data_IF_486824466770
#
_entry.id   IF_486824466770
#
_cell.length_a   1.000
_cell.length_b   1.000
_cell.length_c   1.000
_cell.angle_alpha   90.00
_cell.angle_beta   90.00
_cell.angle_gamma   90.00
#
_symmetry.space_group_name_H-M   'P 1'
#
loop_
_entity.id
_entity.type
_entity.pdbx_description
1 polymer ?
#
# COMPACT_ATOMS: atom_id res chain seq x y z
N UNK A 1 -6.22 19.68 0.64
CA UNK A 1 -5.48 19.16 1.64
C UNK A 1 -3.66 19.72 1.26
N UNK A 2 -3.06 20.71 2.31
CA UNK A 2 -2.00 21.32 1.37
C UNK A 2 -0.25 20.72 2.08
N UNK A 3 -0.75 19.11 2.87
CA UNK A 3 0.42 18.57 2.55
C UNK A 3 0.21 17.00 2.79
N UNK A 4 0.69 15.62 2.83
CA UNK A 4 0.11 14.79 2.91
C UNK A 4 0.63 14.53 4.87
N UNK A 5 1.99 15.31 5.33
CA UNK A 5 3.00 14.96 6.42
C UNK A 5 1.89 15.79 7.57
N UNK A 6 0.36 16.10 7.18
CA UNK A 6 -0.11 16.86 8.21
C UNK A 6 -1.30 15.99 8.36
N UNK A 7 -1.25 15.22 7.66
CA UNK A 7 -2.74 14.19 7.75
C UNK A 7 -2.33 12.91 8.43
N UNK A 8 -3.19 13.13 10.03
CA UNK A 8 -3.30 12.22 11.05
C UNK A 8 -3.34 10.88 10.42
N UNK A 9 -2.95 9.29 10.84
CA UNK A 9 -3.41 8.19 9.99
C UNK A 9 -4.09 7.45 11.28
N UNK A 10 -5.09 6.81 10.64
CA UNK A 10 -5.79 6.01 11.34
C UNK A 10 -5.16 4.90 11.81
N UNK A 11 -5.02 3.97 12.86
CA UNK A 11 -4.23 2.51 13.28
C UNK A 11 -5.21 1.72 13.06
N UNK A 12 -5.24 1.32 11.51
CA UNK A 12 -5.89 -0.41 10.97
C UNK A 12 -4.94 -1.08 11.72
N UNK A 13 -4.00 -1.86 12.45
CA UNK A 13 -3.20 -2.18 13.22
C UNK A 13 -2.41 -4.02 12.01
N UNK A 14 -1.98 -4.64 12.89
CA UNK A 14 -1.66 -5.85 12.20
C UNK A 14 -2.29 -6.89 11.28
N UNK A 15 -1.59 -7.00 10.35
CA UNK A 15 -2.52 -7.91 8.83
C UNK A 15 -2.15 -9.39 9.03
N UNK A 16 -3.42 -10.09 8.47
CA UNK A 16 -3.18 -11.30 9.06
C UNK A 16 -2.51 -12.25 8.19
N UNK A 17 -1.58 -11.35 7.11
CA UNK A 17 -0.95 -11.91 5.37
C UNK A 17 1.07 -12.18 6.01
N UNK A 18 1.21 -11.71 7.26
CA UNK A 18 2.63 -11.79 7.87
C UNK A 18 3.33 -13.42 7.31
N UNK A 19 4.69 -12.74 6.70
CA UNK A 19 5.70 -13.72 6.27
C UNK A 19 6.73 -13.77 7.72
N UNK A 20 7.10 -12.05 7.40
CA UNK A 20 8.38 -11.87 8.28
C UNK A 20 7.70 -10.88 8.85
N UNK A 21 8.60 -10.76 10.24
CA UNK A 21 7.98 -9.23 11.31
C UNK A 21 6.99 -9.12 11.92
N UNK A 22 6.52 -8.09 12.05
CA UNK A 22 4.81 -7.59 12.73
C UNK A 22 4.94 -6.68 11.80
N UNK A 23 4.65 -6.83 10.75
CA UNK A 23 3.82 -5.28 10.02
C UNK A 23 2.66 -4.35 10.88
N UNK A 24 2.54 -3.41 10.76
CA UNK A 24 1.58 -2.45 10.87
C UNK A 24 1.03 -1.33 9.86
N UNK A 25 -0.32 -1.51 9.71
CA UNK A 25 -1.02 -0.36 8.53
C UNK A 25 -1.29 0.41 9.47
N UNK A 26 -1.37 2.04 8.66
CA UNK A 26 -2.21 2.88 8.85
C UNK A 26 -2.91 3.55 8.11
N UNK A 27 -3.61 4.20 7.72
CA UNK A 27 -4.36 4.76 6.90
C UNK A 27 -5.62 6.41 7.19
N UNK A 28 -5.46 6.79 6.10
CA UNK A 28 -6.49 7.69 6.26
C UNK A 28 -7.09 7.80 4.51
N UNK A 29 -8.55 7.24 4.82
CA UNK A 29 -9.17 7.55 3.32
C UNK A 29 -10.14 8.78 2.85
N UNK A 30 -9.21 9.79 2.28
CA UNK A 30 -9.55 10.72 1.56
C UNK A 30 -10.84 11.32 1.05
N UNK A 31 -11.30 10.60 0.20
CA UNK A 31 -12.77 10.45 -0.50
C UNK A 31 -12.87 8.86 -0.75
N UNK A 32 -14.04 8.62 -0.88
CA UNK A 32 -15.00 7.40 -1.43
C UNK A 32 -15.86 7.58 -2.06
N UNK A 33 -16.16 7.23 -3.19
CA UNK A 33 -17.37 7.43 -4.40
C UNK A 33 -18.40 6.49 -3.28
N UNK A 34 -19.67 7.18 -3.90
CA UNK A 34 -20.91 6.69 -2.63
C UNK A 34 -21.22 5.39 -3.55
N UNK A 35 -20.96 4.83 -4.45
CA UNK A 35 -21.30 3.54 -4.64
C UNK A 35 -20.48 2.27 -4.26
N UNK A 36 -18.66 3.33 -4.10
CA UNK A 36 -18.00 2.10 -3.79
C UNK A 36 -16.60 1.74 -5.18
N UNK A 37 -16.99 2.54 -6.19
CA UNK A 37 -16.40 1.99 -7.59
C UNK A 37 -14.66 3.02 -7.31
N UNK A 38 -14.57 3.96 -6.27
CA UNK A 38 -13.12 4.59 -6.06
C UNK A 38 -13.32 4.81 -4.48
N UNK A 39 -12.06 4.75 -4.38
CA UNK A 39 -11.27 5.45 -3.26
C UNK A 39 -10.13 6.10 -3.40
N UNK A 40 -9.48 7.11 -2.64
CA UNK A 40 -8.92 7.68 -2.62
C UNK A 40 -8.09 7.83 -1.33
N UNK A 41 -6.98 7.35 -0.85
CA UNK A 41 -5.75 8.04 0.48
C UNK A 41 -4.69 8.22 0.61
N UNK A 42 -3.92 8.02 2.14
CA UNK A 42 -3.11 7.66 2.03
C UNK A 42 -3.06 6.62 2.99
N UNK A 43 -2.03 5.97 2.79
CA UNK A 43 -1.39 4.56 3.90
C UNK A 43 0.05 4.85 3.94
N UNK A 44 0.31 4.17 5.50
CA UNK A 44 1.80 3.40 5.71
C UNK A 44 1.45 2.17 5.97
N UNK A 45 2.86 1.27 6.22
CA UNK A 45 3.26 0.14 6.55
C UNK A 45 4.84 0.50 7.52
N UNK A 46 4.70 -0.34 9.28
CA UNK A 46 5.76 -0.27 9.68
C UNK A 46 6.87 -1.68 8.42
N UNK A 47 7.73 -1.58 8.74
CA UNK A 47 8.46 -2.94 8.07
C UNK A 47 8.73 -4.12 8.28
N UNK A 48 8.31 -5.37 7.70
CA UNK A 48 8.03 -6.85 7.59
C UNK A 48 7.43 -6.91 6.37
N UNK A 49 7.84 -8.36 5.90
CA UNK A 49 7.23 -8.88 4.97
C UNK A 49 5.46 -9.27 4.62
N UNK A 50 5.03 -9.01 3.70
CA UNK A 50 3.52 -9.46 3.75
C UNK A 50 3.16 -10.41 2.40
N UNK A 51 2.18 -11.22 2.01
CA UNK A 51 1.67 -11.54 1.03
C UNK A 51 0.18 -10.72 0.58
N UNK A 52 0.37 -10.22 -0.41
CA UNK A 52 -0.62 -9.49 -1.19
C UNK A 52 -1.70 -9.72 -2.16
N UNK A 53 -2.53 -9.21 -2.23
CA UNK A 53 -3.18 -9.42 -3.38
C UNK A 53 -4.34 -7.81 -3.65
N UNK A 54 -3.85 -7.07 -4.96
CA UNK A 54 -4.78 -6.57 -5.36
C UNK A 54 -6.37 -6.77 -5.86
N UNK A 55 -7.35 -6.42 -5.16
CA UNK A 55 -8.36 -7.13 -5.96
C UNK A 55 -9.03 -5.99 -6.87
N UNK A 56 -8.63 -4.42 -6.89
CA UNK A 56 -9.43 -3.81 -7.48
C UNK A 56 -7.71 -2.99 -8.24
N UNK A 57 -7.74 -2.16 -9.26
CA UNK A 57 -7.05 -1.58 -9.84
C UNK A 57 -6.37 -0.87 -8.22
N UNK A 58 -5.08 -0.22 -8.12
CA UNK A 58 -4.47 0.60 -7.60
C UNK A 58 -3.20 1.17 -8.18
N UNK A 59 -3.47 2.47 -8.01
CA UNK A 59 -2.55 3.74 -8.04
C UNK A 59 -1.72 3.87 -6.89
N UNK A 60 -0.39 3.50 -7.18
CA UNK A 60 0.22 3.84 -5.77
C UNK A 60 1.60 5.30 -6.06
N UNK A 61 1.41 6.32 -5.20
CA UNK A 61 2.59 7.26 -5.35
C UNK A 61 3.31 7.14 -4.15
N UNK A 62 4.64 6.45 -4.12
CA UNK A 62 5.18 6.57 -2.70
C UNK A 62 5.46 7.81 -2.85
N UNK A 63 5.29 8.45 -0.80
CA UNK A 63 5.47 9.05 -0.45
C UNK A 63 6.88 9.76 -0.16
N UNK A 64 7.12 8.48 0.73
CA UNK A 64 8.15 8.34 1.69
C UNK A 64 8.88 6.54 1.80
N UNK A 65 9.72 6.79 2.59
CA UNK A 65 10.25 5.35 2.72
C UNK A 65 11.45 4.28 1.36
N UNK A 66 11.21 3.09 2.09
CA UNK A 66 11.63 2.39 0.74
C UNK A 66 11.14 0.53 0.76
N UNK A 67 11.26 0.17 0.07
CA UNK A 67 10.51 -1.39 -0.09
C UNK A 67 10.58 -2.07 -1.57
N UNK A 68 9.80 -3.21 -1.71
CA UNK A 68 9.55 -4.07 -2.91
C UNK A 68 8.68 -4.83 -2.53
N UNK A 69 8.28 -4.63 -4.29
CA UNK A 69 6.83 -5.75 -4.56
C UNK A 69 7.49 -6.74 -5.39
N UNK A 70 6.91 -8.14 -5.43
CA UNK A 70 7.78 -9.19 -5.82
C UNK A 70 6.42 -9.90 -6.52
N UNK A 71 6.12 -10.04 -7.64
CA UNK A 71 4.99 -10.35 -8.18
C UNK A 71 4.93 -12.16 -7.98
N UNK A 72 4.29 -12.76 -7.99
CA UNK A 72 4.58 -14.13 -8.67
C UNK A 72 5.40 -14.89 -9.23
N UNK A 73 5.01 -14.26 -10.40
CA UNK A 73 6.18 -14.28 -12.00
C UNK A 73 7.50 -13.83 -11.56
N UNK A 74 7.96 -13.57 -10.25
CA UNK A 74 9.57 -13.01 -10.11
C UNK A 74 10.11 -11.42 -10.78
N UNK A 75 8.94 -10.63 -11.21
CA UNK A 75 9.52 -9.54 -11.24
C UNK A 75 9.20 -8.46 -10.47
N UNK A 76 10.52 -7.59 -9.83
CA UNK A 76 10.59 -7.67 -8.50
C UNK A 76 9.85 -5.68 -9.04
N UNK A 77 9.37 -5.04 -8.10
CA UNK A 77 8.71 -3.68 -8.61
C UNK A 77 9.78 -2.64 -6.89
N UNK A 78 11.05 -2.32 -7.40
CA UNK A 78 11.33 -1.58 -6.29
C UNK A 78 10.63 -0.19 -6.23
N UNK A 79 10.12 0.21 -4.71
CA UNK A 79 9.95 1.34 -4.47
C UNK A 79 10.24 2.54 -3.50
N UNK A 80 10.20 3.62 -2.97
CA UNK A 80 11.04 4.54 -2.92
C UNK A 80 10.35 6.15 -3.23
N UNK A 81 10.36 7.25 -2.36
CA UNK A 81 10.21 8.25 -2.43
C UNK A 81 9.82 9.11 -3.68
N UNK A 82 9.14 9.43 -4.84
CA UNK A 82 8.69 9.34 -6.07
C UNK A 82 8.48 8.58 -6.67
N UNK A 83 8.39 7.22 -6.35
CA UNK A 83 8.28 5.96 -7.11
C UNK A 83 6.49 6.28 -7.56
N UNK A 84 6.06 5.92 -8.58
CA UNK A 84 4.67 5.91 -9.18
C UNK A 84 4.30 4.21 -9.63
N UNK A 85 3.34 3.42 -9.05
CA UNK A 85 2.90 2.12 -9.55
C UNK A 85 1.62 2.10 -9.65
N UNK A 86 1.14 1.01 -10.88
CA UNK A 86 -0.19 0.75 -10.72
C UNK A 86 0.06 -0.72 -11.02
N UNK A 87 -0.55 -1.39 -9.78
CA UNK A 87 -0.87 -2.71 -9.64
C UNK A 87 -2.68 -3.11 -10.32
N UNK A 88 -2.38 -3.88 -11.43
CA UNK A 88 -3.69 -4.73 -12.12
C UNK A 88 -4.26 -5.05 -10.88
N UNK A 89 -5.77 -5.08 -11.16
CA UNK A 89 -6.82 -5.73 -10.71
C UNK A 89 -6.05 -7.35 -10.70
N UNK A 90 -6.14 -8.38 -9.44
CA UNK A 90 -5.89 -9.38 -9.34
C UNK A 90 -4.24 -9.73 -9.32
N UNK A 91 -3.24 -8.45 -8.95
CA UNK A 91 -1.96 -8.37 -9.47
C UNK A 91 -1.49 -9.45 -7.66
N UNK A 92 -0.82 -10.55 -7.36
CA UNK A 92 -0.59 -11.06 -6.37
C UNK A 92 1.09 -11.02 -6.06
N UNK A 93 1.55 -11.11 -4.98
CA UNK A 93 2.78 -11.14 -4.53
C UNK A 93 2.92 -10.82 -3.26
N UNK A 94 4.44 -10.45 -3.49
CA UNK A 94 4.87 -9.89 -1.89
C UNK A 94 5.28 -8.73 -1.48
N UNK A 95 5.33 -8.07 -0.62
CA UNK A 95 5.65 -6.71 -0.13
C UNK A 95 6.81 -6.89 0.82
N UNK A 96 7.97 -6.12 0.35
CA UNK A 96 9.19 -6.02 1.58
C UNK A 96 9.77 -4.70 1.86
#
# INVERSE_FOLDING_TARGET
WRSASTVELDGWGAGANSIAGSPRASGKVLFQHADGSSECGLWSCTPGTRHITFAVDEFCHFLSGRGSYIHENGEAIPVAAGTLVFFPAGWTGTSE
#
